data_IF_229051896882
#
_entry.id   IF_229051896882
#
_cell.length_a   1.000
_cell.length_b   1.000
_cell.length_c   1.000
_cell.angle_alpha   90.00
_cell.angle_beta   90.00
_cell.angle_gamma   90.00
#
_symmetry.space_group_name_H-M   'P 1'
#
loop_
_entity.id
_entity.type
_entity.pdbx_description
1 polymer ?
#
# COMPACT_ATOMS: atom_id res chain seq x y z
N UNK A 1 50.03 5.32 16.75
CA UNK A 1 48.72 5.28 18.33
C UNK A 1 47.61 6.35 18.16
N UNK A 2 47.97 7.41 17.62
CA UNK A 2 46.53 8.29 18.03
C UNK A 2 45.29 7.83 17.40
N UNK A 3 45.62 7.28 15.71
CA UNK A 3 44.37 6.79 14.96
C UNK A 3 43.72 6.13 15.37
N UNK A 4 44.20 5.06 15.73
CA UNK A 4 43.36 3.89 16.22
C UNK A 4 42.54 4.28 17.54
N UNK A 5 42.75 5.18 18.26
CA UNK A 5 42.63 5.83 19.99
C UNK A 5 40.90 6.94 19.38
N UNK A 6 41.34 7.42 18.35
CA UNK A 6 40.26 8.37 17.59
C UNK A 6 39.64 7.47 16.77
N UNK A 7 39.21 6.48 16.31
CA UNK A 7 38.11 5.79 15.74
C UNK A 7 37.54 5.02 16.66
N UNK A 8 38.11 4.81 18.09
CA UNK A 8 37.48 3.99 19.07
C UNK A 8 36.46 4.67 19.85
N UNK A 9 37.24 6.26 19.86
CA UNK A 9 36.01 7.48 21.06
C UNK A 9 35.28 7.26 19.63
N UNK A 10 35.62 7.65 18.20
CA UNK A 10 34.05 8.06 17.41
C UNK A 10 32.81 6.55 17.67
N UNK A 11 33.40 5.74 17.62
CA UNK A 11 32.46 4.57 17.79
C UNK A 11 32.61 4.26 19.00
N UNK A 12 32.57 4.92 20.29
CA UNK A 12 32.05 4.60 21.30
C UNK A 12 31.05 5.69 21.48
N UNK A 13 30.94 6.89 21.37
CA UNK A 13 30.25 7.75 20.99
C UNK A 13 28.90 7.67 19.98
N UNK A 14 28.92 7.23 19.51
CA UNK A 14 27.63 6.68 18.32
C UNK A 14 27.00 5.39 19.51
N UNK A 15 27.84 4.42 20.01
CA UNK A 15 26.88 3.34 20.35
C UNK A 15 26.19 4.26 22.15
N UNK A 16 27.22 5.31 22.35
CA UNK A 16 26.18 5.75 23.73
C UNK A 16 25.28 6.68 23.01
N UNK A 17 25.43 7.31 22.13
CA UNK A 17 24.24 8.71 21.31
C UNK A 17 22.95 7.79 21.00
N UNK A 18 23.49 6.68 20.40
CA UNK A 18 22.27 5.46 20.25
C UNK A 18 21.41 5.18 20.48
N UNK A 19 19.66 5.07 20.97
CA UNK A 19 19.24 4.44 21.89
C UNK A 19 19.06 2.87 21.69
N UNK A 20 18.95 2.35 20.48
CA UNK A 20 19.74 0.93 20.12
C UNK A 20 21.08 0.68 19.72
N UNK A 21 21.43 -0.43 20.20
CA UNK A 21 23.06 -0.41 19.68
C UNK A 21 22.60 -1.61 18.09
N UNK A 22 21.60 -2.32 18.10
CA UNK A 22 21.28 -2.85 16.35
C UNK A 22 20.33 -1.26 16.23
N UNK A 23 20.56 -1.58 14.50
CA UNK A 23 19.09 -0.35 14.03
C UNK A 23 18.15 -1.50 13.91
N UNK A 24 17.15 -1.21 13.77
CA UNK A 24 15.67 -1.65 13.45
C UNK A 24 15.72 -1.93 12.04
N UNK A 25 16.20 -2.41 11.31
CA UNK A 25 16.42 -2.64 9.65
C UNK A 25 15.57 -4.27 9.64
N UNK A 26 15.16 -3.72 8.46
CA UNK A 26 14.21 -5.50 7.53
C UNK A 26 14.79 -6.52 8.14
N UNK A 27 16.01 -7.09 7.78
CA UNK A 27 16.37 -8.20 8.93
C UNK A 27 16.27 -7.83 10.43
N UNK A 28 16.29 -7.18 11.15
CA UNK A 28 16.02 -7.51 12.46
C UNK A 28 15.35 -7.27 12.68
N UNK A 29 14.33 -6.99 12.24
CA UNK A 29 12.53 -7.04 12.16
C UNK A 29 12.16 -8.45 11.71
N UNK A 30 12.56 -8.57 10.68
CA UNK A 30 11.86 -10.06 10.67
C UNK A 30 12.69 -11.86 11.35
N UNK A 31 13.59 -11.41 11.44
CA UNK A 31 14.67 -12.44 12.72
C UNK A 31 14.52 -12.15 14.58
N UNK A 32 13.77 -11.06 14.78
CA UNK A 32 13.04 -10.76 15.45
C UNK A 32 11.69 -11.09 16.13
N UNK A 33 10.95 -11.25 14.74
CA UNK A 33 9.66 -11.22 14.46
C UNK A 33 9.10 -12.45 15.29
N UNK A 34 7.94 -12.65 16.55
CA UNK A 34 7.35 -13.72 16.68
C UNK A 34 7.11 -14.67 15.86
N UNK A 35 6.77 -15.94 15.93
CA UNK A 35 6.74 -17.03 15.07
C UNK A 35 4.84 -16.94 14.79
N UNK A 36 4.78 -16.79 13.67
CA UNK A 36 3.10 -16.59 13.17
C UNK A 36 2.60 -17.94 13.51
N UNK A 37 1.35 -18.02 14.32
CA UNK A 37 0.28 -18.80 14.23
C UNK A 37 -0.54 -19.29 12.99
N UNK A 38 -0.10 -20.39 12.38
CA UNK A 38 -0.71 -20.79 10.92
C UNK A 38 -2.06 -20.80 10.75
N UNK A 39 -2.93 -21.19 12.04
CA UNK A 39 -3.78 -21.54 11.96
C UNK A 39 -4.65 -20.40 10.83
N UNK A 40 -4.18 -19.02 10.85
CA UNK A 40 -4.90 -18.26 10.07
C UNK A 40 -5.09 -18.16 8.21
N UNK A 41 -3.80 -19.40 8.07
CA UNK A 41 -3.96 -19.78 6.78
C UNK A 41 -4.05 -21.01 6.19
N UNK A 42 -4.76 -22.14 7.07
CA UNK A 42 -5.38 -23.43 7.77
C UNK A 42 -6.69 -23.51 6.50
N UNK A 43 -6.37 -24.46 5.23
CA UNK A 43 -7.53 -24.58 4.49
C UNK A 43 -7.55 -23.37 3.90
N UNK A 44 -6.87 -21.74 3.67
CA UNK A 44 -6.75 -20.91 3.03
C UNK A 44 -6.07 -21.41 1.56
N UNK A 45 -6.58 -22.09 0.11
CA UNK A 45 -6.15 -22.40 -0.67
C UNK A 45 -6.49 -21.51 -1.79
N UNK A 46 -7.48 -20.55 -1.70
CA UNK A 46 -7.50 -19.31 -2.49
C UNK A 46 -8.61 -18.21 -2.22
N UNK A 47 -8.60 -17.58 -3.28
CA UNK A 47 -9.34 -16.00 -2.55
C UNK A 47 -10.46 -16.58 -2.75
N UNK A 48 -11.44 -16.10 -2.32
CA UNK A 48 -12.77 -16.37 -1.83
C UNK A 48 -13.42 -14.95 -3.11
N UNK A 49 -14.42 -15.55 -3.48
CA UNK A 49 -14.45 -14.51 -4.84
C UNK A 49 -16.03 -14.27 -4.37
N UNK A 50 -16.53 -12.95 -4.23
CA UNK A 50 -18.29 -12.90 -3.61
C UNK A 50 -18.43 -11.98 -4.96
N UNK A 51 -19.89 -11.60 -5.55
CA UNK A 51 -20.26 -10.71 -6.44
C UNK A 51 -21.62 -10.45 -6.05
N UNK A 52 -21.30 -8.52 -5.76
CA UNK A 52 -22.34 -8.53 -5.80
C UNK A 52 -22.87 -8.33 -3.93
N UNK A 53 -21.85 -8.82 -3.43
CA UNK A 53 -22.50 -9.11 -1.52
C UNK A 53 -23.16 -8.26 -1.04
N UNK A 54 -23.65 -8.83 0.01
CA UNK A 54 -23.98 -7.93 0.74
C UNK A 54 -24.01 -7.95 2.57
N UNK A 55 -23.61 -6.79 3.28
CA UNK A 55 -22.52 -6.92 4.89
C UNK A 55 -23.19 -8.02 5.63
N UNK A 56 -24.60 -8.83 5.55
CA UNK A 56 -24.69 -9.90 6.27
C UNK A 56 -23.62 -11.37 5.61
N UNK A 57 -23.71 -11.21 4.45
CA UNK A 57 -22.84 -12.37 3.56
C UNK A 57 -21.63 -12.32 3.85
N UNK A 58 -20.86 -10.65 3.46
CA UNK A 58 -19.30 -10.46 4.08
C UNK A 58 -18.60 -10.83 4.87
N UNK A 59 -20.13 -10.29 6.63
CA UNK A 59 -19.18 -10.48 7.61
C UNK A 59 -19.20 -12.12 8.16
N UNK A 60 -19.46 -13.26 7.04
CA UNK A 60 -19.32 -14.10 7.31
C UNK A 60 -17.76 -14.48 7.87
N UNK A 61 -16.92 -13.69 6.61
CA UNK A 61 -15.58 -13.95 6.31
C UNK A 61 -14.56 -12.93 6.92
N UNK A 62 -15.45 -11.82 6.70
CA UNK A 62 -14.11 -10.77 6.88
C UNK A 62 -13.50 -10.45 8.53
N UNK A 63 -13.43 -11.43 9.35
CA UNK A 63 -12.72 -11.67 10.09
C UNK A 63 -11.71 -13.11 10.39
N UNK A 64 -11.68 -13.84 9.10
CA UNK A 64 -11.44 -15.82 9.18
C UNK A 64 -9.76 -15.79 8.51
N UNK A 65 -9.72 -14.21 8.02
CA UNK A 65 -8.12 -15.02 7.85
C UNK A 65 -8.41 -15.43 6.43
N UNK A 66 -9.34 -15.15 5.74
CA UNK A 66 -9.33 -15.61 4.20
C UNK A 66 -9.57 -14.37 3.47
N UNK A 67 -8.86 -14.46 2.26
CA UNK A 67 -8.69 -12.99 1.41
C UNK A 67 -9.99 -13.18 0.54
N UNK A 68 -10.54 -12.03 0.23
CA UNK A 68 -11.52 -11.74 -0.86
C UNK A 68 -11.40 -11.08 -1.57
N UNK A 69 -11.70 -11.15 -2.94
CA UNK A 69 -12.37 -10.50 -3.92
C UNK A 69 -13.82 -10.66 -4.32
N UNK A 70 -14.12 -8.94 -3.74
CA UNK A 70 -15.31 -8.76 -4.14
C UNK A 70 -15.54 -8.04 -5.51
N UNK A 71 -16.58 -8.20 -6.35
CA UNK A 71 -16.84 -7.82 -7.46
C UNK A 71 -18.02 -6.79 -7.57
N UNK A 72 -18.95 -5.91 -8.48
CA UNK A 72 -19.95 -5.28 -8.25
C UNK A 72 -19.74 -4.17 -7.26
N UNK A 73 -18.30 -3.79 -6.57
CA UNK A 73 -19.01 -3.04 -5.04
C UNK A 73 -18.67 -1.06 -5.80
N UNK A 74 -18.13 -1.21 -6.77
CA UNK A 74 -17.25 0.11 -6.81
C UNK A 74 -18.66 0.83 -8.49
N UNK A 75 -19.62 -0.02 -8.86
CA UNK A 75 -20.28 0.12 -10.00
C UNK A 75 -20.84 2.16 -9.75
N UNK A 76 -21.02 2.52 -9.05
CA UNK A 76 -21.24 4.15 -8.87
C UNK A 76 -20.66 4.82 -8.78
N UNK A 77 -19.19 4.12 -8.66
CA UNK A 77 -17.95 4.98 -8.13
C UNK A 77 -17.75 6.05 -9.31
N UNK A 78 -17.97 7.40 -9.14
CA UNK A 78 -16.77 8.04 -10.21
C UNK A 78 -15.95 8.52 -10.18
N UNK A 79 -14.44 7.66 -9.63
CA UNK A 79 -13.62 7.62 -9.14
C UNK A 79 -13.13 6.83 -10.57
N UNK A 80 -13.54 5.38 -11.30
CA UNK A 80 -13.17 4.89 -11.73
C UNK A 80 -13.09 5.47 -13.47
N UNK A 81 -13.90 6.75 -13.47
CA UNK A 81 -13.73 7.70 -15.11
C UNK A 81 -12.86 8.71 -14.25
N UNK A 82 -12.63 9.01 -13.19
CA UNK A 82 -12.10 10.49 -12.48
C UNK A 82 -10.70 10.35 -12.44
N UNK A 83 -10.11 9.26 -11.86
CA UNK A 83 -8.86 9.19 -11.14
C UNK A 83 -8.25 9.11 -11.76
N UNK A 84 -7.30 9.77 -12.32
CA UNK A 84 -6.00 9.56 -13.21
C UNK A 84 -4.68 10.55 -12.99
N UNK A 85 -3.55 10.02 -13.54
CA UNK A 85 -2.26 10.89 -13.20
C UNK A 85 -3.00 12.57 -13.03
N UNK A 86 -3.44 13.12 -13.91
CA UNK A 86 -3.71 14.82 -14.15
C UNK A 86 -4.57 15.30 -13.29
N UNK A 87 -5.88 14.23 -13.16
CA UNK A 87 -6.43 14.50 -11.83
C UNK A 87 -6.00 15.11 -10.51
N UNK A 88 -4.80 13.74 -10.42
CA UNK A 88 -3.85 14.36 -9.34
C UNK A 88 -3.15 15.06 -8.95
N UNK A 89 -2.46 14.92 -10.46
CA UNK A 89 -1.41 16.46 -10.38
C UNK A 89 -2.59 17.38 -10.36
N UNK A 90 -4.02 17.84 -10.77
CA UNK A 90 -3.87 19.13 -10.80
C UNK A 90 -4.26 19.40 -9.11
N UNK A 91 -5.12 18.21 -8.77
CA UNK A 91 -5.41 18.96 -7.26
C UNK A 91 -4.25 19.24 -6.15
N UNK A 92 -3.27 18.24 -6.57
CA UNK A 92 -2.41 18.46 -5.46
C UNK A 92 -1.54 19.99 -5.63
N UNK A 93 -1.18 20.30 -7.02
CA UNK A 93 -0.69 21.55 -7.37
C UNK A 93 -1.68 22.93 -7.21
N UNK A 94 -2.79 22.59 -7.01
CA UNK A 94 -3.84 23.96 -6.64
C UNK A 94 -4.27 23.75 -5.36
N UNK A 95 -3.50 22.91 -4.23
CA UNK A 95 -4.23 22.63 -2.82
C UNK A 95 -3.18 23.28 -2.62
N UNK A 96 -2.65 24.36 -1.72
CA UNK A 96 -1.68 24.92 -0.83
C UNK A 96 -1.51 23.98 0.42
N UNK A 97 -0.38 23.63 0.52
CA UNK A 97 -0.11 22.48 1.69
C UNK A 97 0.30 21.32 1.42
N UNK A 98 -0.62 20.88 0.04
CA UNK A 98 -0.87 19.30 -0.20
C UNK A 98 0.44 18.15 -0.33
N UNK A 99 1.47 18.99 -0.44
CA UNK A 99 3.04 18.30 -1.09
C UNK A 99 3.39 18.22 0.39
N UNK A 100 3.78 18.91 0.59
CA UNK A 100 4.22 18.91 2.27
C UNK A 100 3.51 18.33 3.27
N UNK A 101 2.39 18.41 3.78
CA UNK A 101 1.34 17.28 4.18
C UNK A 101 1.71 15.60 4.08
N UNK A 102 2.07 15.62 2.52
CA UNK A 102 2.25 14.18 2.60
C UNK A 102 4.08 13.77 2.58
N UNK A 103 5.27 14.93 2.95
CA UNK A 103 6.37 14.84 2.95
C UNK A 103 6.38 14.80 5.11
N UNK A 104 6.10 15.43 5.72
CA UNK A 104 5.58 15.85 6.82
C UNK A 104 4.98 15.23 7.91
N UNK A 105 3.81 14.98 7.45
CA UNK A 105 2.39 14.73 8.07
C UNK A 105 2.27 12.60 7.67
N UNK A 106 2.51 12.53 5.98
CA UNK A 106 1.85 11.47 5.88
C UNK A 106 3.16 10.74 5.42
N UNK A 107 2.64 9.74 4.72
CA UNK A 107 3.99 9.27 3.54
C UNK A 107 3.98 8.50 2.15
N UNK A 108 5.13 9.13 1.71
CA UNK A 108 5.17 8.71 0.36
C UNK A 108 6.21 6.96 0.05
N UNK A 109 5.91 6.38 -0.78
CA UNK A 109 6.76 5.06 -1.54
C UNK A 109 6.63 5.07 -2.68
N UNK A 110 8.07 5.37 -2.65
CA UNK A 110 9.19 5.16 -3.79
C UNK A 110 9.12 4.21 -4.71
N UNK A 111 9.00 3.10 -3.77
CA UNK A 111 9.33 1.22 -4.13
C UNK A 111 10.64 1.86 -4.64
N UNK A 112 10.50 0.83 -6.46
CA UNK A 112 11.32 0.76 -6.76
C UNK A 112 12.03 1.78 -7.94
N UNK A 113 11.23 2.93 -7.96
CA UNK A 113 11.76 4.26 -8.80
C UNK A 113 12.53 5.11 -7.75
N UNK A 114 12.79 6.40 -8.48
CA UNK A 114 14.04 7.14 -8.02
C UNK A 114 13.43 8.18 -7.23
N UNK A 115 12.32 8.33 -7.53
CA UNK A 115 11.53 9.62 -6.88
C UNK A 115 11.43 9.77 -5.18
N UNK A 116 12.12 10.59 -4.66
CA UNK A 116 11.95 11.10 -3.30
C UNK A 116 10.56 11.75 -2.88
N UNK A 117 9.75 12.53 -3.73
CA UNK A 117 8.87 13.22 -3.38
C UNK A 117 7.96 13.29 -4.27
N UNK A 118 6.39 13.46 -3.89
CA UNK A 118 5.45 13.31 -4.62
C UNK A 118 5.42 15.06 -5.79
N UNK A 119 6.36 15.48 -5.88
CA UNK A 119 5.95 16.67 -6.39
C UNK A 119 6.80 16.13 -7.64
N UNK A 120 8.23 15.62 -7.15
CA UNK A 120 8.57 14.74 -8.44
C UNK A 120 8.19 14.39 -9.38
N UNK A 121 7.20 13.11 -9.44
CA UNK A 121 6.10 12.46 -9.80
C UNK A 121 5.84 13.09 -10.85
N UNK A 122 4.90 14.28 -10.31
CA UNK A 122 3.87 14.98 -11.27
C UNK A 122 5.08 16.21 -11.58
N UNK A 123 5.86 16.67 -11.82
CA UNK A 123 6.83 16.82 -12.57
C UNK A 123 7.97 16.08 -13.96
N UNK A 124 7.09 14.93 -13.60
CA UNK A 124 7.39 13.60 -15.11
C UNK A 124 7.19 14.44 -16.23
N UNK A 125 7.73 14.35 -17.05
CA UNK A 125 7.71 14.65 -18.79
C UNK A 125 6.17 14.03 -19.10
N UNK A 126 5.17 14.52 -19.96
CA UNK A 126 4.31 13.44 -20.65
C UNK A 126 4.49 12.50 -21.24
N UNK A 127 5.78 12.59 -22.25
CA UNK A 127 5.99 10.64 -23.01
C UNK A 127 6.34 9.94 -21.89
N UNK A 128 6.75 10.45 -20.39
CA UNK A 128 6.97 9.08 -19.49
C UNK A 128 5.49 9.40 -18.59
N UNK A 129 4.62 10.14 -18.43
CA UNK A 129 3.11 9.67 -17.92
C UNK A 129 2.89 8.91 -18.66
N UNK A 130 2.48 8.93 -20.11
CA UNK A 130 1.89 7.95 -21.02
C UNK A 130 2.58 6.75 -21.56
N UNK A 131 3.80 6.71 -20.84
CA UNK A 131 4.55 5.23 -21.13
C UNK A 131 5.13 5.61 -22.55
N UNK A 132 5.73 6.01 -23.57
CA UNK A 132 6.04 6.26 -24.46
C UNK A 132 6.67 5.21 -25.16
N UNK A 133 6.85 4.07 -25.88
CA UNK A 133 7.63 3.09 -26.41
C UNK A 133 9.10 3.67 -26.42
N UNK A 134 10.04 2.72 -25.71
CA UNK A 134 11.51 2.95 -26.24
C UNK A 134 11.43 4.13 -25.34
N UNK A 135 11.44 5.12 -25.29
CA UNK A 135 11.88 6.51 -24.43
C UNK A 135 11.42 6.26 -22.77
N UNK A 136 10.23 5.85 -22.21
CA UNK A 136 10.23 5.65 -20.76
C UNK A 136 10.23 4.65 -19.76
N UNK A 137 11.19 5.02 -18.82
CA UNK A 137 11.41 4.29 -17.73
C UNK A 137 9.99 3.86 -17.04
N UNK A 138 9.62 2.52 -16.86
CA UNK A 138 8.41 2.16 -15.89
C UNK A 138 8.51 2.80 -14.56
N UNK A 139 7.73 3.31 -14.02
CA UNK A 139 7.25 3.56 -11.99
C UNK A 139 6.52 3.20 -11.61
N UNK A 140 6.07 2.99 -10.39
CA UNK A 140 5.25 2.76 -9.38
C UNK A 140 5.43 3.40 -8.00
N UNK A 141 4.73 4.37 -7.63
CA UNK A 141 4.70 5.12 -6.50
C UNK A 141 3.48 4.80 -5.41
N UNK A 142 3.31 4.93 -4.38
CA UNK A 142 2.29 5.04 -3.25
C UNK A 142 2.17 6.25 -2.62
N UNK A 143 1.35 6.70 -1.75
CA UNK A 143 1.50 7.95 -1.05
C UNK A 143 -0.03 7.68 -0.26
N UNK A 144 -0.04 8.48 0.58
CA UNK A 144 -1.05 8.49 1.63
C UNK A 144 -1.47 10.35 1.66
N UNK A 145 -2.84 10.13 1.67
CA UNK A 145 -3.10 11.73 1.81
C UNK A 145 -3.39 12.00 3.46
N UNK A 146 -3.27 13.04 4.26
CA UNK A 146 -3.34 13.56 4.87
C UNK A 146 -4.16 14.88 4.54
N UNK A 147 -3.88 15.80 3.94
CA UNK A 147 -4.42 17.26 3.65
C UNK A 147 -6.27 16.84 3.86
N UNK A 148 -6.82 17.28 4.47
CA UNK A 148 -8.40 17.22 5.18
C UNK A 148 -9.17 17.79 3.40
N UNK A 149 -8.75 18.76 2.48
CA UNK A 149 -9.24 19.85 1.39
C UNK A 149 -9.14 18.62 0.33
N UNK A 150 -7.78 18.06 -0.08
CA UNK A 150 -7.54 16.90 -0.81
C UNK A 150 -8.76 15.76 -0.56
N UNK A 151 -8.74 15.34 0.83
CA UNK A 151 -9.72 14.19 1.28
C UNK A 151 -11.21 14.48 1.12
N UNK A 152 -11.81 15.67 1.19
CA UNK A 152 -13.14 16.44 0.69
C UNK A 152 -13.02 16.10 -0.75
N UNK A 153 -11.85 16.65 -1.99
CA UNK A 153 -12.70 16.14 -2.95
C UNK A 153 -12.57 14.69 -3.35
N UNK A 154 -11.64 14.29 -2.81
CA UNK A 154 -11.74 12.56 -3.20
C UNK A 154 -12.34 11.88 -2.59
N UNK A 155 -13.32 12.01 -1.95
CA UNK A 155 -14.45 11.60 -1.36
C UNK A 155 -15.35 11.90 -1.88
N UNK A 156 -15.68 13.07 -2.65
CA UNK A 156 -17.02 12.84 -3.84
C UNK A 156 -16.95 11.89 -5.14
N UNK A 157 -15.85 11.19 -5.00
CA UNK A 157 -15.67 10.33 -6.27
C UNK A 157 -15.65 8.70 -5.80
N UNK A 158 -15.69 8.31 -4.25
CA UNK A 158 -16.00 7.18 -3.87
C UNK A 158 -16.84 7.31 -2.66
N UNK A 159 -16.83 6.24 -2.11
CA UNK A 159 -17.25 6.17 -1.09
C UNK A 159 -17.04 4.95 -0.04
N UNK A 160 -17.19 4.55 0.90
CA UNK A 160 -16.58 3.30 2.33
C UNK A 160 -17.79 2.55 1.22
N UNK A 161 -16.73 0.94 0.88
CA UNK A 161 -17.62 0.04 0.11
C UNK A 161 -19.10 -0.69 1.21
N UNK A 162 -20.21 -0.81 0.39
CA UNK A 162 -21.20 -0.97 0.52
C UNK A 162 -21.23 -2.24 1.91
N UNK A 163 -20.53 -3.25 1.32
CA UNK A 163 -20.68 -4.86 1.94
C UNK A 163 -19.68 -4.79 3.25
N UNK A 164 -19.35 -3.68 3.61
CA UNK A 164 -18.39 -3.96 4.74
C UNK A 164 -19.19 -3.34 6.21
N UNK A 165 -18.68 -4.82 6.93
CA UNK A 165 -19.85 -4.48 8.33
C UNK A 165 -19.83 -3.29 8.93
N UNK A 166 -21.07 -2.59 9.55
CA UNK A 166 -21.23 -1.62 10.44
C UNK A 166 -20.35 -1.34 11.20
N UNK A 167 -19.65 -1.59 12.03
CA UNK A 167 -19.06 -2.26 13.07
C UNK A 167 -17.36 -1.51 12.66
N UNK A 168 -17.25 -1.61 11.13
CA UNK A 168 -15.62 -1.16 10.65
C UNK A 168 -15.56 -0.05 10.84
N UNK A 169 -14.42 0.40 10.55
CA UNK A 169 -14.10 2.19 10.60
C UNK A 169 -13.36 2.15 9.15
N UNK A 170 -13.72 3.42 8.89
CA UNK A 170 -12.78 4.19 7.87
C UNK A 170 -11.38 5.25 8.23
N UNK A 171 -10.27 4.81 7.96
CA UNK A 171 -9.50 5.80 7.93
C UNK A 171 -9.80 7.37 7.39
N UNK A 172 -9.25 7.85 8.10
CA UNK A 172 -9.01 9.03 7.40
C UNK A 172 -8.17 9.68 6.47
N UNK A 173 -7.41 8.28 6.32
CA UNK A 173 -5.90 8.86 5.65
C UNK A 173 -6.05 7.50 4.25
N UNK A 174 -6.21 8.73 2.93
CA UNK A 174 -6.63 7.87 1.68
C UNK A 174 -4.79 7.20 1.30
N UNK A 175 -5.12 6.22 1.23
CA UNK A 175 -3.69 5.21 0.69
C UNK A 175 -3.88 5.37 -1.09
N UNK A 176 -2.92 5.64 -2.24
CA UNK A 176 -2.97 6.10 -4.05
C UNK A 176 -1.72 5.16 -4.05
N UNK A 177 -2.12 4.33 -4.97
CA UNK A 177 -0.84 3.44 -5.39
C UNK A 177 -1.42 3.78 -7.28
N UNK A 178 0.31 4.12 -7.69
CA UNK A 178 -0.19 4.31 -9.19
C UNK A 178 0.93 3.66 -9.99
N UNK A 179 0.99 3.84 -11.33
CA UNK A 179 2.38 3.11 -11.58
C UNK A 179 1.64 2.38 -13.05
N UNK A 180 2.57 2.06 -13.92
CA UNK A 180 2.98 1.32 -14.84
C UNK A 180 3.03 -0.19 -14.58
N UNK A 181 2.86 -1.41 -15.59
CA UNK A 181 3.14 -2.88 -14.99
C UNK A 181 4.70 -2.80 -14.99
N UNK A 182 5.08 -3.41 -13.50
CA UNK A 182 6.37 -3.65 -13.09
C UNK A 182 6.01 -4.41 -11.88
N UNK A 183 6.96 -4.94 -11.15
CA UNK A 183 6.94 -5.78 -10.04
C UNK A 183 7.00 -4.60 -9.00
N UNK A 184 5.32 -4.22 -8.65
CA UNK A 184 4.93 -3.33 -7.85
C UNK A 184 5.36 -3.10 -6.27
N UNK A 185 4.32 -3.43 -5.21
CA UNK A 185 5.40 -3.47 -4.51
C UNK A 185 5.94 -4.75 -3.84
N UNK A 186 7.56 -4.96 -3.48
CA UNK A 186 7.92 -5.73 -2.85
C UNK A 186 7.52 -6.75 -2.02
N UNK A 187 7.26 -8.18 -1.69
CA UNK A 187 7.13 -8.71 -0.32
C UNK A 187 7.59 -8.54 0.76
N UNK A 188 6.74 -8.01 1.53
CA UNK A 188 6.63 -7.58 3.08
C UNK A 188 5.32 -7.72 3.95
N UNK A 189 5.30 -7.78 4.94
CA UNK A 189 4.22 -7.64 5.74
C UNK A 189 3.59 -6.16 5.99
N UNK A 190 2.39 -6.17 6.18
CA UNK A 190 1.80 -4.97 6.78
C UNK A 190 1.60 -5.32 8.08
N UNK A 191 2.09 -4.08 8.87
CA UNK A 191 1.99 -4.40 10.74
C UNK A 191 0.74 -3.57 11.01
N UNK A 192 -0.82 -3.50 10.05
CA UNK A 192 -2.18 -2.95 9.94
C UNK A 192 -2.51 -3.70 11.42
N UNK A 193 -3.38 -2.64 12.48
CA UNK A 193 -4.52 -3.83 13.56
C UNK A 193 -5.62 -3.68 13.11
N UNK A 194 -6.16 -3.85 11.84
CA UNK A 194 -7.22 -3.81 11.53
C UNK A 194 -7.34 -3.87 10.24
N UNK A 195 -7.92 -5.23 9.50
CA UNK A 195 -8.40 -5.15 7.65
C UNK A 195 -8.50 -3.87 7.15
N UNK A 196 -7.93 -4.33 5.86
CA UNK A 196 -7.38 -2.81 4.86
C UNK A 196 -8.54 -3.73 3.67
N UNK A 197 -9.07 -2.82 2.78
CA UNK A 197 -9.43 -3.19 1.55
C UNK A 197 -8.62 -2.11 0.79
N UNK A 198 -8.34 -2.68 -0.39
CA UNK A 198 -8.12 -1.74 -2.00
C UNK A 198 -8.64 -2.07 -2.96
N UNK A 199 -9.30 -1.27 -3.69
CA UNK A 199 -9.94 -1.39 -4.84
C UNK A 199 -9.12 -0.52 -6.29
N UNK A 200 -9.55 -1.81 -7.08
CA UNK A 200 -8.46 -1.26 -8.60
C UNK A 200 -9.28 -0.26 -9.54
N UNK A 201 -9.07 0.85 -9.31
CA UNK A 201 -9.78 1.95 -9.89
C UNK A 201 -9.02 2.13 -11.48
N UNK A 202 -7.80 1.63 -11.79
CA UNK A 202 -7.28 1.65 -13.37
C UNK A 202 -7.09 0.50 -13.45
N UNK A 203 -7.19 0.12 -14.87
CA UNK A 203 -5.82 -1.41 -14.88
C UNK A 203 -6.08 -2.78 -14.36
N UNK A 204 -4.93 -3.37 -13.81
CA UNK A 204 -4.97 -4.65 -12.91
C UNK A 204 -3.85 -5.07 -11.92
N UNK A 205 -4.11 -5.73 -11.05
CA UNK A 205 -2.79 -5.92 -9.91
C UNK A 205 -3.01 -7.20 -9.80
N UNK A 206 -1.99 -7.61 -10.28
CA UNK A 206 -1.79 -9.14 -9.32
C UNK A 206 -1.53 -9.28 -7.32
N UNK A 207 -2.32 -9.82 -6.80
CA UNK A 207 -1.80 -10.18 -5.42
C UNK A 207 -0.46 -11.60 -5.39
N UNK A 208 0.46 -11.98 -4.88
CA UNK A 208 0.65 -12.51 -4.31
C UNK A 208 0.51 -12.76 -3.02
N UNK A 209 0.53 -14.06 -2.43
CA UNK A 209 0.46 -13.86 -1.04
C UNK A 209 0.97 -14.75 -0.49
N UNK A 210 2.36 -15.35 0.23
CA UNK A 210 2.81 -16.43 0.42
C UNK A 210 3.33 -16.50 2.38
N UNK A 211 3.46 -18.01 2.48
CA UNK A 211 3.35 -17.97 3.80
C UNK A 211 4.25 -17.86 4.25
N UNK A 212 4.81 -17.25 5.60
CA UNK A 212 6.06 -17.17 6.05
C UNK A 212 6.85 -18.27 6.19
N UNK A 213 8.12 -18.69 6.56
CA UNK A 213 8.76 -19.86 6.15
C UNK A 213 8.12 -21.18 7.37
N UNK A 214 7.86 -20.07 8.41
CA UNK A 214 7.26 -21.56 9.60
C UNK A 214 6.35 -22.08 9.04
N UNK A 215 5.28 -21.49 8.21
CA UNK A 215 3.70 -21.76 8.11
C UNK A 215 3.81 -22.79 6.54
N UNK A 216 5.00 -22.62 5.75
CA UNK A 216 4.92 -23.35 4.23
C UNK A 216 5.03 -24.98 4.40
N UNK A 217 4.31 -25.25 5.65
CA UNK A 217 4.30 -27.06 5.80
C UNK A 217 2.78 -27.04 5.67
N UNK A 218 1.87 -25.73 6.33
CA UNK A 218 0.57 -26.23 6.19
C UNK A 218 -0.42 -25.11 5.22
N UNK A 219 0.80 -24.52 5.37
CA UNK A 219 -0.40 -23.25 4.17
C UNK A 219 0.48 -22.77 2.85
N UNK A 220 -0.48 -23.02 2.25
CA UNK A 220 0.06 -22.56 0.64
C UNK A 220 0.50 -21.22 0.10
N UNK A 221 1.20 -20.83 -0.82
CA UNK A 221 1.02 -19.56 -1.59
C UNK A 221 -0.22 -19.52 -2.77
N UNK A 222 -0.64 -18.05 -2.62
CA UNK A 222 -1.81 -18.37 -3.87
C UNK A 222 -1.81 -16.96 -3.94
N UNK A 223 -2.45 -16.46 -5.31
CA UNK A 223 -2.72 -15.54 -5.78
C UNK A 223 -4.48 -15.19 -6.78
N UNK A 224 -4.26 -13.83 -6.66
CA UNK A 224 -5.43 -13.07 -8.17
C UNK A 224 -5.04 -12.08 -8.17
N UNK A 225 -5.41 -11.84 -9.43
CA UNK A 225 -5.52 -10.34 -10.46
C UNK A 225 -6.57 -10.06 -10.47
N UNK A 226 -6.69 -8.93 -9.80
CA UNK A 226 -8.05 -7.72 -9.60
C UNK A 226 -8.03 -6.97 -10.45
N UNK A 227 -8.95 -7.02 -10.88
CA UNK A 227 -9.66 -6.00 -12.37
C UNK A 227 -9.83 -4.72 -12.00
N UNK A 228 -9.83 -3.56 -12.64
CA UNK A 228 -10.62 -2.98 -12.61
C UNK A 228 -12.14 -2.40 -12.40
N UNK A 229 -12.94 -1.90 -10.74
CA UNK A 229 -13.85 -1.97 -10.21
C UNK A 229 -14.16 -2.97 -9.17
N UNK A 230 -13.39 -3.82 -9.42
CA UNK A 230 -13.44 -5.00 -7.86
C UNK A 230 -11.84 -4.32 -6.60
N UNK A 231 -12.37 -4.99 -5.58
CA UNK A 231 -12.00 -5.00 -4.35
C UNK A 231 -11.57 -5.86 -3.47
N UNK A 232 -10.26 -5.70 -3.32
CA UNK A 232 -9.28 -6.85 -2.10
C UNK A 232 -9.87 -6.72 -1.43
N UNK A 233 -10.21 -7.62 -0.25
CA UNK A 233 -9.92 -7.66 0.88
C UNK A 233 -9.18 -8.69 2.04
#
# INVERSE_FOLDING_TARGET
>A
MVLIIAIYVKRWDHLISSRCVVSNNYFVMEASRPPTNCQICRNVDRFLILENTTKAEFAKYAYSGQPILVRGATHHWSALNTFSFDFFHKIYSETAGAYDSVEHECQFFPFKSEFNHLSEVFAMPEERVRMTPHVSKPWYIGWSNCNPEIASILRKHYERPTFLPDDSESSAIDWIFMGYSQVGASMHLDYVQRPSWQAQISGSKTWHLLPPPECERECKAINITVQTGEIST
#
